data_IF_232161212068
#
_entry.id   IF_232161212068
#
_cell.length_a   1.000
_cell.length_b   1.000
_cell.length_c   1.000
_cell.angle_alpha   90.00
_cell.angle_beta   90.00
_cell.angle_gamma   90.00
#
_symmetry.space_group_name_H-M   'P 1'
#
loop_
_entity.id
_entity.type
_entity.pdbx_description
1 polymer ?
#
# COMPACT_ATOMS: atom_id res chain seq x y z
N UNK A 1 -4.93 35.83 -13.58
CA UNK A 1 -4.58 34.78 -13.38
C UNK A 1 -5.57 34.21 -13.89
N UNK A 2 -5.58 32.56 -14.98
CA UNK A 2 -6.78 32.00 -14.63
C UNK A 2 -6.75 30.64 -13.73
N UNK A 3 -7.49 30.97 -12.73
CA UNK A 3 -7.11 29.71 -11.39
C UNK A 3 -7.68 28.05 -12.29
N UNK A 4 -8.51 28.65 -13.10
CA UNK A 4 -9.34 27.40 -13.61
C UNK A 4 -8.66 26.38 -14.42
N UNK A 5 -7.42 26.83 -15.23
CA UNK A 5 -6.06 26.55 -16.21
C UNK A 5 -5.27 25.72 -15.20
N UNK A 6 -4.88 25.97 -14.05
CA UNK A 6 -3.91 25.57 -13.11
C UNK A 6 -4.80 24.42 -12.27
N UNK A 7 -5.91 24.46 -12.32
CA UNK A 7 -7.02 23.48 -11.69
C UNK A 7 -6.64 22.69 -12.25
N UNK A 8 -7.45 22.73 -13.80
CA UNK A 8 -7.32 21.28 -14.88
C UNK A 8 -6.62 20.74 -15.18
N UNK A 9 -4.93 21.46 -15.72
CA UNK A 9 -4.07 20.71 -15.35
C UNK A 9 -3.48 20.16 -14.82
N UNK A 10 -3.71 20.39 -12.87
CA UNK A 10 -3.21 19.50 -12.35
C UNK A 10 -4.20 18.46 -12.19
N UNK A 11 -5.58 18.10 -12.17
CA UNK A 11 -6.44 17.61 -12.18
C UNK A 11 -5.96 16.34 -13.39
N UNK A 12 -5.83 16.80 -14.57
CA UNK A 12 -5.42 15.88 -15.23
C UNK A 12 -3.76 14.72 -15.43
N UNK A 13 -3.35 15.61 -13.96
CA UNK A 13 -1.84 14.39 -13.52
C UNK A 13 -2.13 13.77 -12.38
N UNK A 14 -2.92 14.87 -11.47
CA UNK A 14 -3.57 14.15 -9.93
C UNK A 14 -4.87 12.59 -10.36
N UNK A 15 -5.76 13.03 -10.86
CA UNK A 15 -6.56 12.10 -11.46
C UNK A 15 -6.19 10.37 -11.78
N UNK A 16 -5.39 10.39 -12.83
CA UNK A 16 -5.21 9.32 -13.73
C UNK A 16 -4.20 8.46 -12.69
N UNK A 17 -3.00 9.71 -12.28
CA UNK A 17 -1.91 9.14 -11.09
C UNK A 17 -2.29 7.85 -9.91
N UNK A 18 -3.92 8.61 -8.92
CA UNK A 18 -4.30 8.11 -8.22
C UNK A 18 -4.96 6.93 -8.30
N UNK A 19 -5.82 6.72 -9.65
CA UNK A 19 -6.31 5.88 -10.06
C UNK A 19 -5.60 4.86 -10.50
N UNK A 20 -4.51 5.14 -11.50
CA UNK A 20 -3.61 4.04 -11.46
C UNK A 20 -2.79 3.22 -10.23
N UNK A 21 -2.52 4.04 -9.42
CA UNK A 21 -1.83 4.10 -7.89
C UNK A 21 -2.91 3.49 -7.44
N UNK A 22 -4.27 3.12 -6.89
CA UNK A 22 -5.08 2.11 -6.35
C UNK A 22 -4.95 1.42 -7.27
N UNK A 23 -5.18 0.75 -8.26
CA UNK A 23 -4.98 -0.61 -8.88
C UNK A 23 -4.11 -1.14 -8.82
N UNK A 24 -2.85 -0.58 -9.10
CA UNK A 24 -1.31 -0.97 -8.65
C UNK A 24 -1.42 -1.58 -7.05
N UNK A 25 -2.30 -0.78 -6.91
CA UNK A 25 -1.95 -1.09 -4.84
C UNK A 25 -2.63 -2.65 -5.01
N UNK A 26 -3.41 -2.64 -4.84
CA UNK A 26 -4.80 -3.33 -5.11
C UNK A 26 -4.03 -4.78 -5.85
N UNK A 27 -3.67 -4.52 -6.81
CA UNK A 27 -3.24 -6.19 -7.76
C UNK A 27 -1.75 -5.87 -7.09
N UNK A 28 -1.14 -5.52 -6.32
CA UNK A 28 -0.12 -5.94 -5.91
C UNK A 28 -0.61 -6.63 -4.30
N UNK A 29 -1.47 -6.06 -3.44
CA UNK A 29 -2.21 -6.66 -2.46
C UNK A 29 -2.92 -8.25 -2.49
N UNK A 30 -3.60 -8.62 -3.82
CA UNK A 30 -3.84 -9.69 -4.05
C UNK A 30 -2.91 -10.78 -4.67
N UNK A 31 -1.94 -9.77 -5.34
CA UNK A 31 -0.88 -10.65 -5.74
C UNK A 31 0.21 -11.28 -4.65
N UNK A 32 0.21 -10.70 -3.46
CA UNK A 32 1.10 -10.58 -2.21
C UNK A 32 0.15 -12.12 -1.48
N UNK A 33 -1.31 -11.81 -1.41
CA UNK A 33 -1.95 -13.22 -0.94
C UNK A 33 -2.03 -14.51 -1.80
N UNK A 34 -1.81 -14.29 -3.26
CA UNK A 34 -1.68 -15.80 -4.19
C UNK A 34 -0.15 -15.88 -4.04
N UNK A 35 0.83 -15.27 -3.52
CA UNK A 35 2.29 -15.76 -3.46
C UNK A 35 1.99 -17.07 -2.36
N UNK A 36 1.13 -16.86 -1.56
CA UNK A 36 1.22 -17.47 -0.09
C UNK A 36 0.13 -18.67 -0.46
N UNK A 37 -0.69 -18.20 -1.04
CA UNK A 37 -1.91 -19.54 -1.81
C UNK A 37 -0.86 -20.55 -2.54
N UNK A 38 -0.33 -19.94 -3.32
CA UNK A 38 1.02 -21.20 -4.06
C UNK A 38 1.84 -21.67 -3.46
N UNK A 39 2.32 -21.06 -2.28
CA UNK A 39 3.23 -21.99 -1.83
C UNK A 39 2.91 -22.63 -0.74
N UNK A 40 1.20 -22.98 -0.63
CA UNK A 40 0.48 -23.64 0.43
C UNK A 40 0.12 -24.62 -0.32
N UNK A 41 0.15 -24.63 -1.46
CA UNK A 41 -0.68 -25.97 -2.58
C UNK A 41 -1.66 -25.34 -2.88
N UNK A 42 -2.33 -24.55 -2.67
CA UNK A 42 -3.76 -24.12 -2.75
C UNK A 42 -4.21 -23.76 -4.25
N UNK A 43 -5.07 -23.94 -4.90
CA UNK A 43 -5.84 -23.66 -5.83
C UNK A 43 -6.06 -22.61 -6.02
N UNK A 44 -6.06 -21.59 -6.67
CA UNK A 44 -6.53 -19.81 -7.28
C UNK A 44 -7.60 -20.54 -8.25
N UNK A 45 -9.18 -20.27 -7.33
CA UNK A 45 -10.34 -20.61 -8.27
C UNK A 45 -10.73 -18.90 -8.75
N UNK A 46 -10.79 -17.99 -8.35
CA UNK A 46 -11.14 -16.43 -8.69
C UNK A 46 -10.03 -15.20 -8.42
N UNK A 47 -9.70 -14.75 -8.79
CA UNK A 47 -8.83 -13.49 -9.14
C UNK A 47 -9.49 -11.91 -9.52
N UNK A 48 -9.47 -11.32 -8.73
CA UNK A 48 -10.48 -9.86 -8.96
C UNK A 48 -9.69 -8.68 -8.74
N UNK A 49 -9.56 -7.89 -9.26
CA UNK A 49 -8.65 -6.37 -8.84
C UNK A 49 -9.62 -5.47 -9.31
N UNK A 50 -10.61 -5.51 -9.57
CA UNK A 50 -12.04 -4.55 -9.54
C UNK A 50 -12.60 -4.81 -8.05
N UNK A 51 -12.80 -5.92 -7.77
CA UNK A 51 -13.15 -6.42 -6.38
C UNK A 51 -12.95 -6.67 -4.90
N UNK A 52 -10.92 -6.54 -5.43
CA UNK A 52 -10.31 -6.78 -4.40
C UNK A 52 -9.84 -8.39 -3.96
N UNK A 53 -9.99 -9.23 -4.10
CA UNK A 53 -10.51 -10.19 -3.96
C UNK A 53 -9.66 -11.46 -4.46
N UNK A 54 -9.14 -12.16 -4.07
CA UNK A 54 -8.69 -13.71 -4.47
C UNK A 54 -9.39 -14.80 -3.87
N UNK A 55 -9.81 -16.35 -4.04
CA UNK A 55 -10.63 -16.95 -3.96
C UNK A 55 -9.87 -18.02 -4.32
N UNK A 56 -9.63 -18.77 -3.06
CA UNK A 56 -8.72 -20.48 -3.75
C UNK A 56 -9.99 -21.39 -2.78
N UNK A 57 -8.97 -22.73 -3.14
CA UNK A 57 -9.83 -23.77 -2.85
C UNK A 57 -8.15 -24.83 -2.32
N UNK A 58 -8.44 -26.18 -1.34
CA UNK A 58 -7.35 -26.74 -1.19
C UNK A 58 -6.28 -25.98 -0.11
N UNK A 59 -5.12 -26.40 -0.12
CA UNK A 59 -4.09 -26.06 0.32
C UNK A 59 -3.66 -26.59 1.63
N UNK A 60 -2.28 -26.45 2.28
CA UNK A 60 -1.68 -27.17 2.98
C UNK A 60 -1.77 -25.96 4.48
N UNK A 61 -2.69 -25.75 5.31
CA UNK A 61 -2.99 -24.59 6.25
C UNK A 61 -1.77 -25.14 7.55
N UNK A 62 -1.40 -24.38 8.14
CA UNK A 62 -1.02 -24.22 9.44
C UNK A 62 -1.28 -22.47 9.90
N UNK A 63 -0.80 -22.69 11.60
CA UNK A 63 -1.38 -21.44 11.63
C UNK A 63 -0.44 -20.14 11.53
N UNK A 64 1.05 -20.63 11.06
CA UNK A 64 1.85 -19.77 10.61
C UNK A 64 1.52 -19.11 9.14
N UNK A 65 1.50 -20.05 8.13
CA UNK A 65 0.71 -19.76 6.81
C UNK A 65 -0.53 -19.17 6.33
N UNK A 66 -1.21 -19.15 7.59
CA UNK A 66 -2.23 -18.48 7.65
C UNK A 66 -2.37 -16.59 7.80
N UNK A 67 -1.24 -17.00 9.16
CA UNK A 67 -0.84 -15.34 9.27
C UNK A 67 0.10 -14.81 8.25
N UNK A 68 1.03 -15.57 7.13
CA UNK A 68 1.48 -15.04 6.56
C UNK A 68 0.35 -14.25 5.06
N UNK A 69 -0.66 -15.68 5.03
CA UNK A 69 -1.48 -14.85 4.17
C UNK A 69 -2.14 -13.59 4.36
N UNK A 70 -2.47 -13.18 5.66
CA UNK A 70 -3.26 -12.22 5.52
C UNK A 70 -2.01 -10.93 5.42
N UNK A 71 -0.50 -11.45 6.05
CA UNK A 71 0.12 -10.46 6.15
C UNK A 71 0.69 -9.91 4.63
N UNK A 72 0.69 -10.75 4.17
CA UNK A 72 1.52 -10.50 2.51
C UNK A 72 0.53 -9.75 1.46
N UNK A 73 -0.86 -9.57 1.76
CA UNK A 73 -1.41 -8.31 1.41
C UNK A 73 -0.78 -6.97 1.12
N UNK A 74 -0.69 -6.80 2.72
CA UNK A 74 0.27 -5.47 3.05
C UNK A 74 1.68 -5.30 2.80
N UNK A 75 2.45 -6.59 3.19
CA UNK A 75 3.84 -6.70 2.84
C UNK A 75 4.51 -6.58 1.80
N UNK A 76 3.59 -7.69 0.54
CA UNK A 76 4.15 -7.38 -0.68
C UNK A 76 4.18 -5.80 -1.19
N UNK A 77 3.09 -5.02 -1.74
CA UNK A 77 3.24 -3.60 -2.20
C UNK A 77 4.31 -3.07 -1.32
N UNK A 78 4.45 -2.85 -0.14
CA UNK A 78 5.00 -2.48 0.64
C UNK A 78 6.63 -2.84 0.35
N UNK A 79 7.24 -3.85 -0.10
CA UNK A 79 8.70 -4.43 -0.34
C UNK A 79 8.51 -3.97 -1.88
N UNK A 80 7.79 -3.93 -2.90
CA UNK A 80 7.55 -3.40 -4.02
C UNK A 80 7.85 -1.58 -3.73
N UNK A 81 7.32 -1.00 -2.95
CA UNK A 81 7.28 0.09 -2.85
C UNK A 81 8.70 0.67 -2.10
N UNK A 82 9.17 -0.27 -1.54
CA UNK A 82 11.02 0.25 -0.87
C UNK A 82 11.69 -0.20 -2.21
N UNK A 83 11.54 -1.05 -3.13
CA UNK A 83 12.55 -1.21 -4.10
C UNK A 83 12.19 -0.10 -5.00
N UNK A 84 11.19 0.32 -5.42
CA UNK A 84 10.71 1.67 -6.48
C UNK A 84 11.34 2.81 -5.69
N UNK A 85 11.42 3.21 -4.47
CA UNK A 85 11.75 4.17 -3.62
C UNK A 85 13.22 3.96 -4.17
N UNK A 86 14.11 2.86 -3.62
CA UNK A 86 15.48 2.88 -4.26
C UNK A 86 16.10 3.23 -5.37
N UNK A 87 15.38 2.46 -6.19
CA UNK A 87 15.21 3.01 -7.98
C UNK A 87 15.04 4.12 -8.64
N UNK A 88 14.07 5.02 -7.62
CA UNK A 88 13.74 6.26 -7.97
C UNK A 88 14.76 7.07 -8.59
N UNK A 89 14.35 7.55 -9.64
CA UNK A 89 15.34 8.46 -10.16
C UNK A 89 15.00 9.97 -10.18
N UNK A 90 15.49 10.95 -9.35
CA UNK A 90 15.11 12.59 -8.67
C UNK A 90 15.33 12.98 -10.17
N UNK A 91 16.39 12.64 -10.80
CA UNK A 91 16.36 13.88 -11.95
C UNK A 91 15.64 13.68 -13.39
N UNK A 92 14.79 12.62 -13.17
CA UNK A 92 13.77 12.56 -14.61
C UNK A 92 12.76 13.31 -14.35
N UNK A 93 13.48 14.39 -15.60
CA UNK A 93 12.08 15.27 -15.75
C UNK A 93 10.53 15.14 -16.96
N UNK A 94 9.71 14.42 -15.96
CA UNK A 94 8.92 13.89 -16.31
C UNK A 94 7.53 13.91 -15.50
N UNK A 95 6.83 15.13 -15.66
CA UNK A 95 5.65 15.47 -14.75
C UNK A 95 4.31 14.31 -14.06
N UNK A 96 4.05 13.23 -15.25
CA UNK A 96 3.29 12.56 -14.57
C UNK A 96 4.07 11.38 -13.98
N UNK A 97 5.37 10.77 -14.19
CA UNK A 97 6.57 10.33 -13.66
C UNK A 97 6.67 10.83 -11.82
N UNK A 98 6.54 11.94 -11.44
CA UNK A 98 7.22 12.44 -10.56
C UNK A 98 5.49 12.63 -9.98
N UNK A 99 4.45 12.53 -10.29
CA UNK A 99 3.12 12.68 -9.82
C UNK A 99 2.62 11.11 -9.35
N UNK A 100 2.85 10.15 -10.20
CA UNK A 100 2.57 8.95 -10.15
C UNK A 100 3.12 7.98 -9.11
N UNK A 101 4.86 8.37 -9.11
CA UNK A 101 5.48 8.32 -7.99
C UNK A 101 5.37 8.52 -6.57
N UNK A 102 4.76 9.74 -6.12
CA UNK A 102 4.10 10.45 -5.02
C UNK A 102 3.01 9.75 -4.68
N UNK A 103 2.17 9.21 -5.81
CA UNK A 103 0.08 9.13 -5.41
C UNK A 103 0.95 7.43 -4.81
N UNK A 104 1.75 6.80 -5.65
CA UNK A 104 1.63 5.36 -5.44
C UNK A 104 2.26 5.16 -4.20
N UNK A 105 3.46 6.05 -3.32
CA UNK A 105 3.81 5.72 -2.47
C UNK A 105 3.36 6.13 -1.13
N UNK A 106 2.75 7.56 -0.95
CA UNK A 106 1.59 8.06 -0.45
C UNK A 106 0.12 6.61 -0.16
N UNK A 107 -0.20 5.85 -1.45
CA UNK A 107 -1.02 4.81 -1.13
C UNK A 107 -0.77 3.86 -0.21
N UNK A 108 0.85 3.19 -0.36
CA UNK A 108 1.36 1.90 -0.08
C UNK A 108 1.28 2.64 1.48
N UNK A 109 1.76 3.71 1.85
CA UNK A 109 2.22 4.27 3.17
C UNK A 109 0.63 4.15 3.88
N UNK A 110 -0.41 5.08 2.96
CA UNK A 110 -1.75 5.17 3.74
C UNK A 110 -2.42 3.68 4.59
N UNK A 111 -2.07 2.45 3.29
CA UNK A 111 -2.42 1.29 4.00
C UNK A 111 -1.83 1.13 4.99
N UNK A 112 -0.20 1.46 5.54
CA UNK A 112 0.10 0.82 7.17
C UNK A 112 -1.01 1.20 7.87
N UNK A 113 -1.26 2.63 7.81
CA UNK A 113 -2.67 3.08 8.83
C UNK A 113 -3.43 2.31 9.44
N UNK A 114 -3.75 1.09 8.64
CA UNK A 114 -4.77 -0.04 8.71
C UNK A 114 -4.13 -0.71 9.97
N UNK A 115 -2.77 -0.90 9.43
CA UNK A 115 -1.80 -2.09 10.78
C UNK A 115 -1.82 -1.39 11.42
N UNK A 116 -2.04 -0.27 11.93
CA UNK A 116 -1.65 0.71 13.19
C UNK A 116 -2.89 0.69 14.05
N UNK A 117 -3.79 0.96 13.18
CA UNK A 117 -4.91 1.59 14.25
C UNK A 117 -5.82 0.40 14.06
N UNK A 118 -5.81 -1.10 13.67
CA UNK A 118 -7.11 -1.73 13.25
C UNK A 118 -6.64 -2.79 14.84
N UNK A 119 -5.19 -2.81 15.39
CA UNK A 119 -4.51 -3.89 16.60
C UNK A 119 -5.03 -3.14 17.69
N UNK A 120 -4.80 -1.69 17.70
CA UNK A 120 -5.91 -1.29 18.54
C UNK A 120 -7.44 -1.46 18.82
N UNK A 121 -7.98 -1.26 17.78
CA UNK A 121 -9.33 -1.73 17.81
C UNK A 121 -10.41 -3.01 18.20
N UNK A 122 -8.79 -3.54 17.74
CA UNK A 122 -8.60 -5.25 17.72
C UNK A 122 -9.15 -5.38 19.30
N UNK A 123 -8.14 -4.68 20.33
CA UNK A 123 -8.13 -5.23 21.67
C UNK A 123 -9.76 -4.59 22.35
N UNK A 124 -10.81 -3.97 21.70
CA UNK A 124 -11.84 -3.39 21.88
C UNK A 124 -13.20 -4.46 21.19
N UNK A 125 -12.65 -5.21 20.32
CA UNK A 125 -14.09 -6.10 20.16
C UNK A 125 -14.50 -5.28 18.61
N UNK A 126 -13.77 -4.14 18.18
CA UNK A 126 -14.36 -3.00 17.44
C UNK A 126 -14.19 -3.29 15.49
N UNK A 127 -14.07 -4.26 15.29
CA UNK A 127 -13.09 -4.52 14.06
C UNK A 127 -13.83 -6.20 13.27
N UNK A 128 -14.15 -5.21 12.07
CA UNK A 128 -15.00 -6.64 11.19
C UNK A 128 -13.61 -8.02 10.89
N UNK A 129 -14.47 -9.40 10.77
CA UNK A 129 -13.61 -10.40 10.85
C UNK A 129 -13.39 -10.31 9.49
N UNK A 130 -13.68 -9.86 8.34
CA UNK A 130 -13.62 -10.21 7.07
C UNK A 130 -12.27 -9.25 6.70
N UNK A 131 -11.87 -8.35 7.55
CA UNK A 131 -10.39 -7.28 7.47
C UNK A 131 -8.88 -8.42 7.43
N UNK A 132 -8.27 -8.37 6.83
CA UNK A 132 -6.97 -8.88 7.08
C UNK A 132 -6.22 -8.76 8.35
N UNK A 133 -5.97 -7.40 8.44
CA UNK A 133 -5.59 -7.22 9.45
C UNK A 133 -6.16 -8.23 11.23
N UNK A 134 -7.38 -7.91 10.98
CA UNK A 134 -8.22 -9.11 11.89
C UNK A 134 -7.65 -10.35 12.09
N UNK A 135 -7.86 -10.62 10.69
CA UNK A 135 -7.75 -12.72 10.12
C UNK A 135 -5.96 -12.77 10.80
N UNK A 136 -5.19 -11.76 10.50
CA UNK A 136 -3.64 -12.11 11.51
C UNK A 136 -3.89 -11.87 12.78
N UNK A 137 -4.12 -11.15 13.34
CA UNK A 137 -4.21 -10.73 14.80
C UNK A 137 -5.13 -12.23 15.33
N UNK A 138 -5.99 -12.39 14.51
CA UNK A 138 -6.58 -13.79 15.42
C UNK A 138 -5.63 -14.98 15.63
N UNK A 139 -5.05 -14.82 14.89
CA UNK A 139 -3.94 -16.26 14.96
C UNK A 139 -2.82 -15.31 15.69
N UNK A 140 -2.13 -14.18 15.57
CA UNK A 140 -0.77 -13.47 16.37
C UNK A 140 -1.10 -13.30 17.94
N UNK A 141 -2.16 -13.21 18.38
CA UNK A 141 -2.47 -12.94 19.79
C UNK A 141 -3.13 -14.00 20.60
N UNK A 142 -2.65 -15.01 20.02
CA UNK A 142 -2.36 -16.71 21.01
C UNK A 142 -1.15 -16.32 21.02
N UNK A 143 -0.19 -15.81 20.27
CA UNK A 143 1.35 -15.81 21.13
C UNK A 143 1.87 -14.27 21.54
N UNK A 144 0.89 -13.26 20.81
CA UNK A 144 1.65 -12.37 21.06
C UNK A 144 0.48 -10.88 21.23
N UNK A 145 1.05 -9.56 21.88
CA UNK A 145 0.43 -8.96 22.17
C UNK A 145 -0.24 -7.97 20.92
N UNK A 146 -1.71 -7.40 20.44
CA UNK A 146 -1.83 -6.95 19.27
C UNK A 146 -0.51 -5.47 19.13
N UNK A 147 -0.83 -4.86 20.15
CA UNK A 147 0.12 -3.56 20.17
C UNK A 147 1.45 -3.58 19.21
N UNK A 148 2.26 -5.28 18.96
CA UNK A 148 3.52 -5.17 18.96
C UNK A 148 3.43 -4.80 17.40
N UNK A 149 1.84 -5.58 16.86
CA UNK A 149 1.76 -5.11 15.00
C UNK A 149 1.98 -3.40 14.82
N UNK A 150 0.63 -3.08 15.76
CA UNK A 150 1.05 -1.86 15.27
C UNK A 150 2.14 -0.91 15.60
N UNK A 151 3.01 -1.10 16.69
CA UNK A 151 4.63 -0.43 16.40
C UNK A 151 5.55 -0.87 14.91
N UNK A 152 5.39 -2.69 14.76
CA UNK A 152 6.25 -2.88 14.06
C UNK A 152 5.44 -1.31 12.20
N UNK A 153 4.12 -1.46 12.29
CA UNK A 153 3.68 -0.90 11.26
C UNK A 153 4.45 0.73 11.39
N UNK A 154 4.28 1.00 12.26
CA UNK A 154 4.88 2.80 12.56
C UNK A 154 6.44 2.43 11.96
N UNK A 155 6.99 2.07 12.74
CA UNK A 155 8.22 2.09 12.32
C UNK A 155 8.88 1.56 10.83
N UNK A 156 8.18 0.59 9.86
CA UNK A 156 7.71 0.94 8.49
C UNK A 156 7.10 1.75 7.47
N UNK A 157 5.95 2.43 8.44
CA UNK A 157 5.52 3.54 7.58
C UNK A 157 6.94 4.46 7.70
N UNK A 158 7.11 5.00 9.29
CA UNK A 158 8.20 6.44 8.83
C UNK A 158 9.19 5.81 8.25
N UNK A 159 9.76 4.51 8.19
CA UNK A 159 10.89 3.88 7.67
C UNK A 159 10.69 4.69 6.52
N UNK A 160 9.99 3.90 5.49
CA UNK A 160 9.43 4.14 3.81
C UNK A 160 9.16 6.23 3.50
N UNK A 161 8.74 6.41 4.57
CA UNK A 161 8.13 8.10 4.99
C UNK A 161 9.66 8.88 4.73
N UNK A 162 10.85 8.51 5.01
CA UNK A 162 12.18 8.51 5.56
C UNK A 162 12.79 8.42 4.37
N UNK A 163 12.65 7.28 3.80
CA UNK A 163 13.43 6.75 2.85
C UNK A 163 12.55 7.36 1.09
N UNK A 164 11.74 7.93 1.13
CA UNK A 164 10.88 8.41 -0.04
C UNK A 164 11.42 9.89 0.01
N UNK A 165 11.25 10.62 1.24
CA UNK A 165 11.51 12.09 1.34
C UNK A 165 13.27 12.16 0.95
N UNK A 166 14.40 11.42 1.25
CA UNK A 166 15.57 11.25 1.31
C UNK A 166 15.61 10.91 -0.24
N UNK A 167 15.03 9.95 -1.15
CA UNK A 167 15.10 10.35 -2.46
C UNK A 167 14.74 11.27 -3.34
N UNK A 168 13.93 12.08 -2.32
CA UNK A 168 12.96 13.29 -3.10
C UNK A 168 11.78 13.17 -3.68
N UNK A 169 10.81 12.22 -3.27
CA UNK A 169 9.63 11.75 -4.19
C UNK A 169 8.86 12.70 -3.82
N UNK A 170 8.74 13.04 -2.69
CA UNK A 170 8.08 14.39 -2.06
C UNK A 170 7.94 15.63 -2.26
N UNK A 171 9.12 15.79 -2.58
CA UNK A 171 10.03 17.31 -3.38
C UNK A 171 9.44 17.01 -5.03
N UNK A 172 9.49 16.12 -5.70
CA UNK A 172 9.30 16.13 -7.02
C UNK A 172 7.76 16.04 -7.11
N UNK A 173 7.40 15.75 -6.66
CA UNK A 173 5.68 15.72 -6.26
C UNK A 173 5.59 17.33 -5.99
N UNK A 174 5.60 18.04 -5.03
CA UNK A 174 5.31 19.42 -4.57
C UNK A 174 6.06 20.10 -5.59
N UNK A 175 7.07 19.85 -6.59
CA UNK A 175 8.14 20.67 -7.02
C UNK A 175 6.85 21.05 -8.49
N UNK A 176 6.72 19.52 -8.94
CA UNK A 176 5.54 19.75 -9.73
C UNK A 176 4.43 20.80 -10.11
N UNK A 177 3.50 20.78 -8.81
CA UNK A 177 2.79 21.65 -8.48
C UNK A 177 2.92 22.82 -8.57
N UNK A 178 4.25 23.29 -8.25
CA UNK A 178 4.62 24.54 -8.41
C UNK A 178 4.78 25.14 -9.48
N UNK A 179 5.98 24.10 -9.86
CA UNK A 179 6.17 24.36 -11.37
C UNK A 179 4.80 24.85 -12.42
N UNK A 180 3.38 24.29 -12.19
CA UNK A 180 1.93 24.96 -12.93
C UNK A 180 2.06 25.93 -12.29
N UNK A 181 1.66 26.30 -11.05
CA UNK A 181 1.33 27.70 -10.48
C UNK A 181 2.24 28.68 -11.19
N UNK A 182 3.44 28.39 -11.60
CA UNK A 182 4.63 29.62 -11.75
C UNK A 182 4.00 29.67 -13.46
N UNK A 183 3.98 28.92 -14.02
CA UNK A 183 3.84 28.87 -15.60
C UNK A 183 2.01 29.98 -16.06
N UNK A 184 1.44 29.80 -15.00
CA UNK A 184 0.23 30.66 -15.23
C UNK A 184 0.05 32.20 -14.43
#
# INVERSE_FOLDING_TARGET
>A
MDKTNIFNESMRLILPSVLISILLYILLHELGHTIVLWSAGADITDFSILSAHVSYSGGHWTNISDRWLHLNGALFPLIIAVIYILLYRKEYDNRFYRVISGTFILMTIASLMAWIFIPILYTFGQVPESDDVYKFLHNFCYDYPAYLVSICAAILMFGCIYLAAQKGIFQNFRMTFKELKDKH
#
